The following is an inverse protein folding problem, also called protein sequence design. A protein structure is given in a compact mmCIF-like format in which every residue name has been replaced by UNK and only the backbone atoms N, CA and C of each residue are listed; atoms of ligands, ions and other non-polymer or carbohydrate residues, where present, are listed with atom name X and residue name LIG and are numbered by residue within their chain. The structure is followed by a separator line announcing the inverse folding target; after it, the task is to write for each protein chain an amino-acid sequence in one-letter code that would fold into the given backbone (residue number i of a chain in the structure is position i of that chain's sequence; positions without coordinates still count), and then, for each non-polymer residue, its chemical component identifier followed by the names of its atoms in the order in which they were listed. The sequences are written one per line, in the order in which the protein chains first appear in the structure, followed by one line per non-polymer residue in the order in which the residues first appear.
data_IF_645212306524
#
_entry.id   IF_645212306524
#
_cell.length_a   1.000
_cell.length_b   1.000
_cell.length_c   1.000
_cell.angle_alpha   90.00
_cell.angle_beta   90.00
_cell.angle_gamma   90.00
#
_symmetry.space_group_name_H-M   'P 1'
#
loop_
_entity.id
_entity.type
_entity.pdbx_description
1 polymer ?
#
# COMPACT_ATOMS: atom_id res chain seq x y z
N UNK A 1 36.39 -18.84 -72.80
CA UNK A 1 36.92 -17.54 -72.57
C UNK A 1 37.01 -16.91 -71.14
N UNK A 2 38.71 -16.84 -70.82
CA UNK A 2 38.59 -16.42 -69.25
C UNK A 2 38.12 -14.85 -69.17
N UNK A 3 37.95 -14.43 -68.46
CA UNK A 3 37.49 -12.98 -67.96
C UNK A 3 38.60 -12.38 -66.92
N UNK A 4 39.12 -11.59 -67.22
CA UNK A 4 40.40 -11.02 -66.85
C UNK A 4 39.63 -9.42 -66.79
N UNK A 5 39.48 -8.87 -65.30
CA UNK A 5 38.90 -7.68 -64.83
C UNK A 5 38.48 -7.35 -63.71
N UNK A 6 38.30 -6.40 -62.49
CA UNK A 6 37.53 -6.29 -61.52
C UNK A 6 36.79 -5.37 -62.06
N UNK A 7 35.59 -5.49 -61.36
CA UNK A 7 34.58 -4.49 -61.72
C UNK A 7 34.35 -4.33 -60.04
N UNK A 8 33.43 -2.98 -59.65
CA UNK A 8 33.04 -2.48 -58.83
C UNK A 8 31.49 -2.11 -58.40
N UNK A 9 30.78 -2.41 -57.61
CA UNK A 9 29.35 -2.62 -57.43
C UNK A 9 29.53 -1.41 -55.91
N UNK A 10 28.60 -0.52 -56.42
CA UNK A 10 28.17 0.27 -55.10
C UNK A 10 26.98 -0.05 -54.63
N UNK A 11 27.49 0.56 -53.24
CA UNK A 11 25.63 -0.24 -52.41
C UNK A 11 25.20 0.58 -51.13
N UNK A 12 24.47 0.72 -51.03
CA UNK A 12 24.05 2.13 -49.80
C UNK A 12 23.41 1.28 -48.85
N UNK A 13 23.87 1.63 -47.77
CA UNK A 13 23.65 1.30 -45.81
C UNK A 13 22.85 2.39 -45.49
N UNK A 14 21.44 1.89 -44.98
CA UNK A 14 20.73 3.42 -44.65
C UNK A 14 20.69 2.76 -43.22
N UNK A 15 20.56 3.32 -42.02
CA UNK A 15 19.98 3.76 -40.81
C UNK A 15 18.81 2.59 -41.04
N UNK A 16 18.55 1.64 -39.62
CA UNK A 16 17.61 0.86 -39.47
C UNK A 16 16.58 1.78 -38.88
N UNK A 17 14.84 1.27 -39.23
CA UNK A 17 14.26 2.34 -38.56
C UNK A 17 13.43 1.61 -36.74
N UNK A 18 13.80 2.39 -35.74
CA UNK A 18 13.24 1.69 -34.73
C UNK A 18 11.87 1.23 -34.31
N UNK A 19 11.17 1.50 -35.37
CA UNK A 19 10.14 0.95 -35.61
C UNK A 19 9.95 -1.15 -36.32
N UNK A 20 11.20 -1.12 -36.92
CA UNK A 20 11.26 -2.28 -37.03
C UNK A 20 11.00 -3.30 -36.61
N UNK A 21 10.29 -4.62 -37.32
CA UNK A 21 9.82 -5.85 -36.02
C UNK A 21 11.10 -6.71 -35.33
N UNK A 22 11.91 -6.51 -35.83
CA UNK A 22 12.81 -7.27 -35.20
C UNK A 22 13.79 -6.30 -33.67
N UNK A 23 13.21 -4.87 -33.90
CA UNK A 23 13.63 -4.36 -32.43
C UNK A 23 12.63 -4.59 -31.95
N UNK A 24 13.45 -4.93 -30.37
CA UNK A 24 12.07 -4.94 -29.34
C UNK A 24 12.61 -3.90 -27.67
N UNK A 25 11.40 -4.03 -27.35
CA UNK A 25 11.57 -2.69 -25.94
C UNK A 25 11.22 -3.77 -24.56
N UNK A 26 12.24 -3.81 -23.55
CA UNK A 26 11.39 -3.95 -22.42
C UNK A 26 11.82 -2.51 -21.52
N UNK A 27 10.90 -2.47 -20.57
CA UNK A 27 10.88 -1.43 -19.42
C UNK A 27 10.71 -2.05 -18.03
N UNK A 28 11.36 -1.52 -17.21
CA UNK A 28 10.96 -1.90 -15.38
C UNK A 28 9.87 -1.08 -15.42
N UNK A 29 9.82 -1.67 -14.03
CA UNK A 29 8.17 -1.33 -13.04
C UNK A 29 8.86 -0.44 -12.44
N UNK A 30 9.36 0.95 -12.35
CA UNK A 30 9.88 1.70 -11.14
C UNK A 30 8.70 1.76 -9.97
N UNK A 31 8.71 1.92 -8.37
CA UNK A 31 8.48 1.89 -7.78
C UNK A 31 7.81 3.35 -7.42
N UNK A 32 6.70 4.22 -7.26
CA UNK A 32 6.36 5.17 -6.71
C UNK A 32 7.20 5.75 -5.57
N UNK A 33 7.62 7.22 -5.91
CA UNK A 33 8.53 7.58 -4.73
C UNK A 33 8.25 9.01 -3.84
N UNK A 34 7.57 9.34 -5.05
CA UNK A 34 6.80 11.00 -4.93
C UNK A 34 7.35 12.18 -5.70
N UNK A 35 8.58 11.80 -6.27
CA UNK A 35 9.15 12.44 -7.09
C UNK A 35 9.23 12.07 -8.73
N UNK A 36 9.53 12.45 -10.20
CA UNK A 36 10.06 11.62 -10.86
C UNK A 36 10.34 10.55 -10.59
N UNK A 37 10.05 9.27 -11.88
CA UNK A 37 10.85 8.44 -11.77
C UNK A 37 10.68 7.74 -13.17
N UNK A 38 11.91 7.15 -13.76
CA UNK A 38 11.79 6.36 -14.76
C UNK A 38 11.98 5.24 -14.83
N UNK A 39 11.64 4.28 -15.75
CA UNK A 39 12.31 3.30 -15.88
C UNK A 39 13.71 2.88 -16.63
N UNK A 40 14.30 1.76 -16.17
CA UNK A 40 15.25 1.36 -17.41
C UNK A 40 14.52 0.55 -18.13
N UNK A 41 15.27 0.83 -19.39
CA UNK A 41 14.46 0.61 -20.79
C UNK A 41 15.95 -0.11 -21.61
N UNK A 42 15.60 -1.56 -22.11
CA UNK A 42 16.72 -2.54 -23.12
C UNK A 42 15.91 -2.63 -24.03
N UNK A 43 16.45 -1.83 -25.40
CA UNK A 43 16.01 -1.99 -27.02
C UNK A 43 17.09 -2.73 -27.51
N UNK A 44 16.73 -3.54 -28.08
CA UNK A 44 17.48 -4.82 -28.69
C UNK A 44 17.11 -5.13 -29.98
N UNK A 45 18.17 -5.29 -31.08
CA UNK A 45 18.04 -5.44 -32.67
C UNK A 45 18.28 -7.12 -32.21
N UNK A 46 17.60 -7.85 -32.81
CA UNK A 46 17.34 -9.28 -32.44
C UNK A 46 17.78 -9.61 -31.65
N UNK A 47 19.03 -9.99 -30.85
CA UNK A 47 20.42 -10.33 -30.07
C UNK A 47 21.11 -9.57 -29.64
N UNK A 48 21.48 -8.07 -30.23
CA UNK A 48 21.80 -7.37 -30.14
C UNK A 48 21.36 -6.16 -29.31
N UNK A 49 21.97 -6.03 -27.91
CA UNK A 49 21.49 -4.85 -27.35
C UNK A 49 22.18 -4.09 -27.89
N UNK A 50 20.86 -2.21 -27.61
CA UNK A 50 21.58 -1.44 -28.60
C UNK A 50 21.89 -0.47 -26.77
N UNK A 51 22.75 0.64 -26.96
CA UNK A 51 23.14 1.38 -26.43
C UNK A 51 22.69 2.66 -26.27
N UNK A 52 22.01 2.98 -24.62
CA UNK A 52 21.22 4.46 -24.57
C UNK A 52 22.89 5.60 -24.89
N UNK A 53 22.79 6.50 -25.77
CA UNK A 53 23.44 7.96 -25.80
C UNK A 53 24.19 7.67 -26.93
N UNK A 54 24.48 6.70 -27.15
CA UNK A 54 25.21 5.88 -28.96
C UNK A 54 24.15 5.51 -30.01
N UNK A 55 23.35 4.42 -29.43
CA UNK A 55 22.51 4.57 -30.87
C UNK A 55 20.83 4.76 -30.71
N UNK A 56 20.59 5.01 -29.16
CA UNK A 56 19.24 6.43 -29.00
C UNK A 56 18.98 6.75 -27.66
N UNK A 57 18.17 7.91 -28.10
CA UNK A 57 18.15 8.58 -26.47
C UNK A 57 16.70 8.08 -26.21
N UNK A 58 16.22 8.18 -24.35
CA UNK A 58 15.11 8.30 -23.80
C UNK A 58 14.59 9.65 -23.60
N UNK A 59 13.80 10.47 -24.12
CA UNK A 59 12.94 11.66 -24.13
C UNK A 59 11.33 11.48 -23.46
N UNK A 60 11.10 12.34 -22.36
CA UNK A 60 9.63 12.50 -22.27
C UNK A 60 9.11 12.74 -23.56
N UNK A 61 7.80 12.28 -23.49
CA UNK A 61 6.57 12.58 -24.59
C UNK A 61 6.12 14.10 -23.91
N UNK A 62 5.54 14.93 -25.51
CA UNK A 62 5.92 16.07 -25.38
C UNK A 62 4.23 17.05 -24.83
N UNK A 63 3.66 15.96 -24.98
CA UNK A 63 2.44 15.64 -24.50
C UNK A 63 1.83 14.95 -23.06
N UNK A 64 2.89 14.68 -22.45
CA UNK A 64 2.84 13.89 -21.03
C UNK A 64 2.18 14.94 -19.93
N UNK A 65 1.23 14.41 -19.31
CA UNK A 65 0.67 14.95 -17.82
C UNK A 65 1.79 15.56 -17.27
N UNK A 66 1.12 16.72 -16.51
CA UNK A 66 2.23 17.14 -15.45
C UNK A 66 2.60 16.18 -14.19
N UNK A 67 2.04 15.25 -14.33
CA UNK A 67 2.13 14.27 -12.82
C UNK A 67 2.97 12.65 -13.39
N UNK A 68 2.72 12.63 -14.87
CA UNK A 68 2.68 11.27 -15.84
C UNK A 68 3.93 10.22 -15.73
N UNK A 69 5.33 11.44 -14.82
CA UNK A 69 6.12 10.32 -14.44
C UNK A 69 6.92 10.36 -13.03
N UNK A 70 5.17 10.91 -12.58
CA UNK A 70 5.20 10.82 -10.45
C UNK A 70 4.59 9.85 -9.93
N UNK A 71 2.87 9.72 -10.24
CA UNK A 71 1.90 9.20 -9.62
C UNK A 71 2.40 7.48 -10.60
N UNK A 72 2.07 7.05 -9.37
CA UNK A 72 1.86 5.51 -9.80
C UNK A 72 0.43 5.29 -11.06
N UNK A 73 0.33 3.96 -11.57
CA UNK A 73 0.05 4.21 -12.76
C UNK A 73 0.67 3.11 -14.13
N UNK A 74 -0.60 2.86 -15.06
CA UNK A 74 -0.32 1.95 -16.06
C UNK A 74 -0.20 2.99 -17.11
N UNK A 75 0.45 2.70 -18.42
CA UNK A 75 -0.05 2.96 -19.56
C UNK A 75 1.08 4.80 -19.68
N UNK A 76 2.03 4.75 -18.44
CA UNK A 76 2.95 5.86 -18.73
C UNK A 76 3.77 5.68 -19.89
N UNK A 77 4.38 6.76 -20.44
CA UNK A 77 4.09 6.61 -21.49
C UNK A 77 6.19 7.42 -21.77
N UNK A 78 7.00 6.40 -22.77
CA UNK A 78 8.42 7.49 -23.30
C UNK A 78 8.63 7.24 -24.72
N UNK A 79 9.33 8.01 -24.70
CA UNK A 79 9.90 8.06 -26.63
C UNK A 79 11.39 7.69 -26.77
N UNK A 80 11.68 6.69 -27.34
CA UNK A 80 13.25 6.44 -27.63
C UNK A 80 13.13 6.75 -29.12
N UNK A 81 14.24 7.66 -29.02
CA UNK A 81 14.77 8.74 -30.37
C UNK A 81 15.96 7.88 -30.74
N UNK A 82 16.15 7.50 -32.13
CA UNK A 82 17.80 6.91 -33.13
C UNK A 82 18.21 7.93 -33.13
N UNK A 83 19.67 8.25 -32.04
CA UNK A 83 20.86 9.56 -32.06
C UNK A 83 20.93 9.81 -33.71
N UNK A 84 21.47 10.92 -33.62
CA UNK A 84 21.70 11.33 -35.03
C UNK A 84 23.20 10.84 -35.15
N UNK A 85 23.08 10.06 -36.34
CA UNK A 85 24.82 9.76 -36.85
C UNK A 85 24.97 8.13 -36.36
N UNK A 86 23.69 8.10 -35.87
CA UNK A 86 23.69 6.32 -35.41
C UNK A 86 23.05 5.19 -36.46
N UNK A 87 23.33 4.11 -36.93
CA UNK A 87 22.68 2.96 -37.62
C UNK A 87 21.36 2.81 -37.14
N UNK A 88 20.53 3.62 -36.51
CA UNK A 88 19.28 3.78 -36.58
C UNK A 88 18.40 4.69 -36.89
N UNK A 89 17.51 5.52 -37.08
CA UNK A 89 16.35 6.18 -37.47
C UNK A 89 15.12 6.13 -36.67
N UNK A 90 14.59 7.19 -36.99
CA UNK A 90 13.09 7.55 -36.22
C UNK A 90 12.89 7.15 -34.94
N UNK A 91 11.47 7.68 -34.67
CA UNK A 91 11.22 7.48 -33.09
C UNK A 91 10.23 6.18 -33.05
N UNK A 92 10.39 5.30 -31.69
CA UNK A 92 8.96 4.60 -30.65
C UNK A 92 8.80 5.14 -29.68
N UNK A 93 7.44 5.36 -29.57
CA UNK A 93 7.24 5.39 -28.24
C UNK A 93 6.68 3.67 -27.85
N UNK A 94 7.00 4.54 -26.39
CA UNK A 94 6.32 2.75 -25.10
C UNK A 94 5.95 3.27 -24.12
N UNK A 95 5.78 1.87 -23.39
CA UNK A 95 4.51 2.13 -22.08
C UNK A 95 4.81 1.48 -21.36
N UNK A 96 5.24 2.12 -19.97
CA UNK A 96 5.68 0.87 -18.86
C UNK A 96 4.63 1.20 -17.52
N UNK A 97 4.98 0.83 -16.30
CA UNK A 97 4.13 1.03 -15.14
C UNK A 97 4.47 1.96 -13.99
N UNK A 98 4.02 3.00 -13.66
CA UNK A 98 5.12 3.47 -12.04
C UNK A 98 4.20 2.41 -10.93
N UNK A 99 4.80 1.27 -10.63
CA UNK A 99 4.40 0.47 -9.02
C UNK A 99 3.86 1.40 -8.11
N UNK A 100 2.47 1.20 -7.65
CA UNK A 100 2.48 1.66 -6.29
C UNK A 100 2.72 1.61 -5.09
N UNK A 101 3.53 1.82 -4.19
CA UNK A 101 4.37 1.74 -3.20
C UNK A 101 3.89 1.33 -2.13
N UNK A 102 4.07 -0.10 -1.20
CA UNK A 102 3.87 -0.76 -0.48
C UNK A 102 3.82 0.11 0.97
N UNK A 103 2.06 0.18 1.32
CA UNK A 103 2.26 0.84 2.86
C UNK A 103 3.20 -0.52 3.93
N UNK A 104 2.46 -1.54 3.99
CA UNK A 104 2.89 -2.79 4.45
C UNK A 104 3.70 -3.79 4.28
N UNK A 105 4.42 -4.35 4.80
CA UNK A 105 5.33 -5.44 4.67
C UNK A 105 4.14 -7.16 4.58
N UNK A 106 4.93 -8.09 4.04
CA UNK A 106 4.93 -9.21 3.88
C UNK A 106 3.93 -9.67 5.44
N UNK A 107 4.40 -9.06 6.38
CA UNK A 107 3.97 -9.69 7.62
C UNK A 107 1.91 -8.66 8.07
N UNK A 108 2.04 -7.85 7.18
CA UNK A 108 0.98 -7.02 7.04
C UNK A 108 1.29 -5.81 8.29
N UNK A 109 2.75 -5.93 8.88
CA UNK A 109 2.87 -4.29 9.33
C UNK A 109 3.64 -3.12 8.36
N UNK A 110 3.35 -1.78 9.17
CA UNK A 110 3.70 -0.78 8.38
C UNK A 110 5.13 -0.76 8.14
N UNK A 111 5.52 -0.85 6.85
CA UNK A 111 7.32 -0.90 5.69
C UNK A 111 7.74 0.30 6.48
N UNK A 112 9.29 -0.03 6.10
CA UNK A 112 9.96 0.68 7.28
C UNK A 112 10.27 2.07 7.34
N UNK A 113 9.49 2.92 6.25
CA UNK A 113 9.53 4.20 5.96
C UNK A 113 8.32 4.60 6.91
N UNK A 114 7.32 3.96 7.20
CA UNK A 114 5.59 4.10 7.27
C UNK A 114 5.13 4.11 8.71
N UNK A 115 5.36 5.30 9.51
CA UNK A 115 4.42 5.37 10.85
C UNK A 115 3.05 5.06 10.52
N UNK A 116 2.54 4.71 11.88
CA UNK A 116 1.12 4.65 12.36
C UNK A 116 1.14 5.27 13.77
N UNK A 117 0.67 6.22 13.52
CA UNK A 117 -0.16 7.29 15.10
C UNK A 117 -1.23 7.13 15.33
N UNK A 118 -1.66 7.12 16.99
CA UNK A 118 -2.89 7.15 17.56
C UNK A 118 -3.33 6.11 17.93
N UNK A 119 -2.74 4.86 17.64
CA UNK A 119 -3.24 3.04 17.75
C UNK A 119 -2.49 2.78 19.15
N UNK A 120 -1.53 3.37 19.23
CA UNK A 120 -0.16 2.42 20.43
C UNK A 120 -1.03 2.29 21.63
N UNK A 121 -1.26 1.73 22.27
CA UNK A 121 -1.82 1.57 23.89
C UNK A 121 -3.09 2.24 24.24
N UNK A 122 -3.88 2.19 22.65
CA UNK A 122 -5.26 2.59 22.91
C UNK A 122 -6.29 1.92 23.36
N UNK A 123 -7.03 2.48 24.13
CA UNK A 123 -7.81 1.81 25.06
C UNK A 123 -9.35 2.63 24.86
N UNK A 124 -10.69 1.87 24.46
CA UNK A 124 -11.59 2.55 24.60
C UNK A 124 -12.72 2.31 25.14
N UNK A 125 -13.70 2.84 25.74
CA UNK A 125 -14.74 2.43 26.62
C UNK A 125 -15.91 1.55 25.80
N UNK A 126 -16.55 0.36 26.60
CA UNK A 126 -17.82 -0.05 25.67
C UNK A 126 -18.98 1.03 25.33
N UNK A 127 -19.38 0.67 24.36
CA UNK A 127 -20.35 1.98 23.97
C UNK A 127 -21.80 1.31 23.65
N UNK A 128 -22.02 -0.53 23.14
CA UNK A 128 -22.89 -0.73 22.39
C UNK A 128 -23.12 -0.54 20.81
N UNK A 129 -22.44 0.07 20.65
CA UNK A 129 -22.35 0.55 18.75
C UNK A 129 -20.92 0.07 18.43
N UNK A 130 -20.61 0.35 17.01
CA UNK A 130 -19.53 0.35 16.28
C UNK A 130 -18.78 1.70 16.74
N UNK A 131 -17.08 1.06 17.19
CA UNK A 131 -16.52 2.42 17.83
C UNK A 131 -15.31 2.29 16.86
N UNK A 132 -15.22 3.61 16.31
CA UNK A 132 -14.14 4.26 15.30
C UNK A 132 -13.59 5.07 16.14
N UNK A 133 -12.13 5.38 15.54
CA UNK A 133 -10.65 5.56 16.19
C UNK A 133 -10.45 6.90 15.53
N UNK A 134 -10.59 8.34 16.30
CA UNK A 134 -10.12 9.76 15.96
C UNK A 134 -8.76 9.87 15.93
N UNK A 135 -7.98 10.80 14.89
CA UNK A 135 -6.99 11.27 15.23
C UNK A 135 -6.10 10.17 14.84
N UNK A 136 -6.10 8.96 14.40
CA UNK A 136 -5.27 8.04 13.20
C UNK A 136 -4.83 9.03 12.40
N UNK A 137 -3.39 8.96 12.10
CA UNK A 137 -2.34 9.50 11.27
C UNK A 137 -1.37 8.34 10.76
N UNK A 138 -0.92 8.30 9.19
CA UNK A 138 -0.36 7.38 8.71
C UNK A 138 0.69 8.38 8.17
N UNK A 139 2.36 7.74 8.47
CA UNK A 139 3.45 9.34 7.92
C UNK A 139 3.98 8.33 7.07
N UNK A 140 4.75 8.60 5.82
CA UNK A 140 5.89 8.36 5.17
C UNK A 140 6.92 9.22 5.48
N UNK A 141 8.20 9.08 5.96
CA UNK A 141 9.33 9.70 6.28
C UNK A 141 9.35 10.84 6.99
N UNK A 142 7.85 10.70 7.78
CA UNK A 142 7.64 11.92 8.72
C UNK A 142 6.73 12.55 7.57
N UNK A 143 6.31 12.41 6.60
CA UNK A 143 5.29 13.42 5.75
C UNK A 143 4.15 13.04 6.14
N UNK A 144 2.59 13.66 6.60
CA UNK A 144 1.72 12.82 6.87
C UNK A 144 0.51 12.49 5.36
N UNK A 145 0.12 11.52 5.24
CA UNK A 145 -0.60 10.98 4.59
C UNK A 145 -1.76 11.54 4.09
N UNK A 146 -2.71 11.60 3.36
CA UNK A 146 -4.34 12.25 3.07
C UNK A 146 -5.04 10.85 3.23
N UNK A 147 -5.68 10.86 4.28
CA UNK A 147 -6.63 9.73 4.22
C UNK A 147 -8.09 9.89 2.58
N UNK A 148 -8.33 8.89 2.18
CA UNK A 148 -9.31 8.99 1.57
C UNK A 148 -8.30 8.93 0.20
N UNK A 149 -7.50 9.69 0.18
CA UNK A 149 -6.70 9.46 -1.66
C UNK A 149 -5.49 9.03 -1.39
N UNK A 150 -4.66 8.69 -0.37
CA UNK A 150 -3.48 7.87 0.16
C UNK A 150 -3.69 6.40 0.56
N UNK A 151 -4.41 6.73 1.64
CA UNK A 151 -5.63 5.31 2.06
C UNK A 151 -6.76 5.41 2.44
N UNK A 152 -7.14 4.25 3.12
CA UNK A 152 -8.81 4.23 3.75
C UNK A 152 -8.49 3.17 5.08
N UNK A 153 -9.16 4.02 5.74
CA UNK A 153 -9.59 3.01 7.74
C UNK A 153 -10.26 2.53 7.30
N UNK A 154 -10.83 0.89 7.76
CA UNK A 154 -11.92 0.71 8.07
C UNK A 154 -11.72 -0.70 9.17
N UNK A 155 -12.50 -0.61 10.28
CA UNK A 155 -12.36 -1.84 11.50
C UNK A 155 -13.13 -3.30 11.06
N UNK A 156 -13.03 -3.81 12.34
CA UNK A 156 -13.59 -4.88 12.61
C UNK A 156 -13.25 -5.69 14.12
N UNK A 157 -14.10 -6.21 14.79
CA UNK A 157 -14.46 -6.60 16.18
C UNK A 157 -14.48 -5.19 17.16
N UNK A 158 -14.89 -4.13 16.48
CA UNK A 158 -14.68 -2.99 17.11
C UNK A 158 -16.25 -2.84 17.95
N UNK A 159 -17.32 -3.69 18.11
CA UNK A 159 -18.56 -3.21 18.61
C UNK A 159 -18.51 -3.68 20.12
N UNK A 160 -17.91 -4.60 20.17
CA UNK A 160 -18.05 -5.43 21.97
C UNK A 160 -16.53 -5.56 22.09
N UNK A 161 -16.62 -5.16 23.90
CA UNK A 161 -15.28 -5.11 24.55
C UNK A 161 -14.39 -6.45 23.85
N UNK A 162 -12.86 -6.17 24.34
CA UNK A 162 -11.83 -6.95 23.58
C UNK A 162 -10.86 -6.57 22.28
N UNK A 163 -10.17 -6.84 21.62
CA UNK A 163 -9.53 -6.34 20.98
C UNK A 163 -10.27 -6.24 19.34
N UNK A 164 -10.20 -5.10 19.27
CA UNK A 164 -11.02 -4.27 17.72
C UNK A 164 -9.64 -4.32 16.77
N UNK A 165 -10.09 -4.71 15.88
CA UNK A 165 -8.87 -4.37 14.70
C UNK A 165 -9.57 -2.93 13.79
N UNK A 166 -8.17 -2.20 13.66
CA UNK A 166 -8.04 -1.70 12.25
C UNK A 166 -7.24 -1.75 11.31
N UNK A 167 -7.89 -1.75 9.70
CA UNK A 167 -7.24 -2.18 8.93
C UNK A 167 -7.04 -0.27 8.10
N UNK A 168 -5.67 -0.33 7.27
CA UNK A 168 -5.57 0.88 7.12
C UNK A 168 -5.09 -0.01 5.54
N UNK A 169 -5.91 0.29 4.55
CA UNK A 169 -5.66 0.03 3.25
C UNK A 169 -4.74 1.24 2.33
N UNK A 170 -3.51 1.21 1.57
CA UNK A 170 -3.14 2.02 0.55
C UNK A 170 -3.90 2.36 -0.54
N UNK A 171 -4.03 3.18 -0.89
CA UNK A 171 -4.70 3.62 -2.39
C UNK A 171 -3.87 4.55 -3.39
N UNK A 172 -4.40 4.63 -4.32
CA UNK A 172 -3.84 5.96 -5.39
C UNK A 172 -2.33 4.82 -5.55
N UNK A 173 -1.19 6.15 -5.46
CA UNK A 173 0.02 5.70 -5.19
C UNK A 173 0.40 4.76 -4.23
N UNK A 174 -0.32 4.16 -3.60
CA UNK A 174 -0.09 3.67 -1.86
C UNK A 174 -0.59 1.90 -2.38
N UNK A 175 -0.29 1.11 -1.98
CA UNK A 175 -1.27 -0.25 -1.61
C UNK A 175 -1.13 -0.93 -0.61
N UNK A 176 -1.55 -2.32 -0.60
CA UNK A 176 -0.64 -3.29 0.94
C UNK A 176 -1.56 -2.78 1.79
N UNK A 177 -1.84 -3.27 2.82
CA UNK A 177 -2.70 -3.01 4.11
C UNK A 177 -1.56 -3.18 5.24
N UNK A 178 -2.11 -2.31 6.25
CA UNK A 178 -1.52 -2.53 7.55
C UNK A 178 -2.17 -3.15 8.69
N UNK A 179 -2.30 -4.20 9.58
CA UNK A 179 -3.34 -3.95 10.67
C UNK A 179 -2.76 -3.57 11.76
N UNK A 180 -3.28 -3.04 12.81
CA UNK A 180 -3.30 -2.73 13.95
C UNK A 180 -4.40 -2.91 14.73
N UNK A 181 -4.45 -2.66 15.76
CA UNK A 181 -5.46 -2.93 17.19
C UNK A 181 -5.70 -2.16 18.53
N UNK A 182 -6.93 -1.92 18.92
CA UNK A 182 -6.86 -1.30 19.96
C UNK A 182 -8.44 -2.29 20.82
N UNK A 183 -7.94 -1.78 22.23
CA UNK A 183 -8.97 -2.59 23.13
C UNK A 183 -10.17 -1.18 23.48
N UNK A 184 -11.39 -2.60 23.43
CA UNK A 184 -12.73 -1.88 24.24
C UNK A 184 -12.73 -2.66 25.30
N UNK A 185 -12.75 -1.96 26.42
CA UNK A 185 -13.13 -2.13 28.05
C UNK A 185 -14.57 -1.90 28.24
N UNK A 186 -14.74 -2.89 29.66
CA UNK A 186 -16.04 -2.44 30.16
C UNK A 186 -15.85 -0.89 31.01
N UNK A 187 -16.51 0.11 31.26
CA UNK A 187 -16.59 1.04 32.20
C UNK A 187 -16.84 0.52 33.44
N UNK A 188 -16.22 0.39 34.45
CA UNK A 188 -16.36 -0.53 35.46
C UNK A 188 -17.51 0.41 36.76
N UNK A 189 -17.16 1.77 36.28
CA UNK A 189 -18.40 2.87 37.05
C UNK A 189 -19.53 2.49 36.64
N UNK A 190 -19.82 1.77 35.58
CA UNK A 190 -21.28 1.16 35.03
C UNK A 190 -21.86 0.07 35.32
N UNK A 191 -20.55 -0.73 36.10
CA UNK A 191 -21.24 -2.29 36.90
C UNK A 191 -21.69 -1.96 38.43
N UNK A 192 -23.21 -2.41 38.47
CA UNK A 192 -23.66 -2.94 39.89
C UNK A 192 -23.23 -3.88 40.16
N UNK A 193 -23.09 -4.56 41.52
CA UNK A 193 -22.50 -5.90 41.77
C UNK A 193 -24.11 -5.83 43.04
N UNK A 194 -24.46 -7.03 43.14
CA UNK A 194 -25.14 -7.91 43.93
C UNK A 194 -24.58 -8.93 44.47
N UNK A 195 -24.95 -8.87 45.82
CA UNK A 195 -24.74 -9.89 46.98
C UNK A 195 -26.08 -11.08 46.62
N UNK A 196 -25.51 -12.69 46.51
CA UNK A 196 -26.29 -13.48 46.70
C UNK A 196 -25.89 -14.64 47.17
N UNK A 197 -26.85 -14.82 47.86
CA UNK A 197 -26.72 -16.24 48.85
C UNK A 197 -28.10 -17.38 48.02
N UNK A 198 -27.67 -18.31 47.73
CA UNK A 198 -28.38 -19.42 47.18
C UNK A 198 -29.30 -19.08 45.99
N UNK A 199 -28.61 -18.17 45.22
CA UNK A 199 -29.13 -17.69 44.07
C UNK A 199 -30.04 -16.33 44.95
N UNK A 200 -30.79 -15.80 45.62
CA UNK A 200 -31.68 -14.64 46.12
C UNK A 200 -30.48 -13.74 46.22
N UNK A 201 -30.51 -12.31 45.94
CA UNK A 201 -30.30 -11.06 46.30
C UNK A 201 -30.33 -10.90 48.00
N UNK A 202 -29.14 -11.03 48.70
CA UNK A 202 -29.30 -10.67 49.92
C UNK A 202 -27.93 -9.59 50.17
N UNK A 203 -28.60 -9.01 51.44
CA UNK A 203 -27.99 -7.58 51.92
C UNK A 203 -27.38 -7.84 52.88
N UNK A 204 -28.37 -8.50 54.51
CA UNK A 204 -27.99 -8.96 55.44
C UNK A 204 -27.57 -10.14 55.49
N UNK A 205 -27.04 -10.76 56.48
CA UNK A 205 -26.89 -12.33 56.55
C UNK A 205 -26.43 -12.24 57.98
N UNK A 206 -28.05 -13.25 58.58
CA UNK A 206 -27.59 -13.62 60.50
C UNK A 206 -26.71 -14.79 60.51
N UNK A 207 -26.17 -14.18 61.59
CA UNK A 207 -25.40 -15.45 62.05
C UNK A 207 -25.89 -16.51 63.32
N UNK A 208 -25.18 -17.56 62.15
CA UNK A 208 -25.94 -19.00 62.47
C UNK A 208 -25.54 -19.67 63.60
N UNK A 209 -24.33 -19.23 64.30
CA UNK A 209 -23.67 -20.14 65.36
C UNK A 209 -22.07 -20.95 64.65
N UNK A 210 -21.79 -20.49 63.92
CA UNK A 210 -20.22 -21.49 63.13
C UNK A 210 -20.72 -21.42 61.81
N UNK A 211 -21.22 -21.50 60.75
CA UNK A 211 -21.22 -21.81 59.55
C UNK A 211 -20.75 -20.45 59.06
N UNK A 212 -19.55 -20.95 57.84
CA UNK A 212 -19.13 -19.99 57.35
C UNK A 212 -19.80 -19.77 55.60
N UNK A 213 -20.93 -18.43 56.33
CA UNK A 213 -21.32 -17.40 55.09
C UNK A 213 -20.62 -17.04 54.14
N UNK A 214 -21.09 -18.14 52.42
CA UNK A 214 -20.28 -17.12 51.68
C UNK A 214 -20.83 -16.60 50.36
N UNK A 215 -21.54 -15.70 50.10
CA UNK A 215 -22.44 -15.53 49.41
C UNK A 215 -21.38 -15.11 48.17
N UNK A 216 -22.07 -15.25 46.82
CA UNK A 216 -21.28 -15.03 45.54
C UNK A 216 -21.55 -13.39 45.09
N UNK A 217 -21.03 -13.14 44.11
CA UNK A 217 -21.24 -11.55 43.84
C UNK A 217 -21.95 -11.78 42.39
N UNK A 218 -23.04 -11.32 42.27
CA UNK A 218 -23.27 -11.42 40.51
C UNK A 218 -23.31 -9.46 40.60
N UNK A 219 -22.21 -9.58 38.91
CA UNK A 219 -22.22 -8.04 38.41
C UNK A 219 -23.12 -8.40 37.50
N UNK A 220 -23.52 -6.86 37.00
CA UNK A 220 -24.28 -6.87 35.81
C UNK A 220 -23.86 -5.22 35.91
N UNK A 221 -23.73 -5.11 33.96
CA UNK A 221 -23.27 -3.85 33.43
C UNK A 221 -24.64 -3.08 32.82
N UNK A 222 -24.51 -2.05 33.61
CA UNK A 222 -26.07 -1.07 33.23
C UNK A 222 -26.25 -0.10 32.39
N UNK A 223 -25.46 -1.01 30.73
CA UNK A 223 -26.12 0.10 29.79
C UNK A 223 -26.18 -1.40 29.07
N UNK A 224 -25.94 -2.08 29.21
CA UNK A 224 -26.67 -3.52 28.62
C UNK A 224 -27.68 -4.61 29.45
N UNK A 225 -28.56 -4.86 28.99
CA UNK A 225 -29.84 -6.48 29.46
C UNK A 225 -29.09 -7.30 29.97
N UNK A 226 -27.53 -7.70 29.52
CA UNK A 226 -26.83 -8.85 29.72
C UNK A 226 -25.76 -8.65 30.67
N UNK A 227 -25.64 -10.04 31.22
CA UNK A 227 -25.20 -10.44 32.60
C UNK A 227 -23.97 -11.04 31.98
N UNK A 228 -22.96 -10.34 32.70
CA UNK A 228 -21.30 -10.75 32.74
C UNK A 228 -21.20 -12.11 33.45
#
# INVERSE_FOLDING_TARGET
GEYAGETTCAYKVTPKPLTASDITYTATSPVYTGSTVKPEVTVKNGDVTLSEGIDYEIEEVTDAAADEYIKAGEGKRLKIVAKSGSNYTGTKEITYTIAPRPIADAAGKAASDIEVQGLDGLEELYTGSPITVSGIKVLRNAAELTEITDYVITYGNNTNAGTANVYITGKGNYTGMIQESFDIKYDFSKVTGKTMLDGQEETEFEYDGGQQIRPTMKLTYDDLANQI
#
